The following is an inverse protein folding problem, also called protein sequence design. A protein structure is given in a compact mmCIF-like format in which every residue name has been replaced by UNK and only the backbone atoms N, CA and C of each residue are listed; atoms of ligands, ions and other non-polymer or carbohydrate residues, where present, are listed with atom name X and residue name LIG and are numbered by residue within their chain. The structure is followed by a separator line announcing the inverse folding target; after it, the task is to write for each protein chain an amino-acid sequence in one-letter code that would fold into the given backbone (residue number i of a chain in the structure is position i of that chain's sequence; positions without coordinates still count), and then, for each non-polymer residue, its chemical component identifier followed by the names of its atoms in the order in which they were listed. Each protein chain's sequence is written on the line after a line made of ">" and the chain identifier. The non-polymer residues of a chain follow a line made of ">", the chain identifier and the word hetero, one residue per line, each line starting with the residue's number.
data_IF_519058605800
#
_entry.id   IF_519058605800
#
_cell.length_a   1.000
_cell.length_b   1.000
_cell.length_c   1.000
_cell.angle_alpha   90.00
_cell.angle_beta   90.00
_cell.angle_gamma   90.00
#
_symmetry.space_group_name_H-M   'P 1'
#
loop_
_entity.id
_entity.type
_entity.pdbx_description
1 polymer ?
#
# COMPACT_ATOMS: atom_id res chain seq x y z
N UNK A 1 90.53 -3.09 -30.04
CA UNK A 1 91.53 -2.18 -30.67
C UNK A 1 91.58 -1.00 -29.92
N UNK A 2 92.35 -0.82 -29.14
CA UNK A 2 93.60 1.01 -29.06
C UNK A 2 92.17 2.02 -28.87
N UNK A 3 92.54 2.56 -27.72
CA UNK A 3 93.13 3.79 -27.00
C UNK A 3 93.23 4.67 -27.69
N UNK A 4 92.99 5.87 -27.00
CA UNK A 4 93.89 6.62 -25.70
C UNK A 4 93.05 8.39 -25.74
N UNK A 5 92.85 8.94 -24.45
CA UNK A 5 93.44 9.44 -23.42
C UNK A 5 93.50 10.87 -24.35
N UNK A 6 93.22 11.61 -23.23
CA UNK A 6 93.61 12.94 -22.85
C UNK A 6 93.28 14.21 -23.87
N UNK A 7 92.59 15.17 -22.86
CA UNK A 7 92.77 16.13 -21.79
C UNK A 7 93.13 17.15 -22.05
N UNK A 8 93.57 18.51 -22.18
CA UNK A 8 94.18 19.77 -22.10
C UNK A 8 94.12 20.91 -23.39
N UNK A 9 93.71 22.28 -23.42
CA UNK A 9 93.29 22.48 -21.85
C UNK A 9 93.45 24.15 -22.47
N UNK A 10 92.72 25.20 -21.73
CA UNK A 10 92.62 27.17 -21.75
C UNK A 10 92.18 27.45 -23.23
N UNK A 11 91.45 28.34 -22.78
CA UNK A 11 90.57 29.66 -22.07
C UNK A 11 90.76 30.93 -22.75
N UNK A 12 89.64 31.47 -22.47
CA UNK A 12 89.94 32.99 -23.14
C UNK A 12 90.13 33.61 -24.37
N UNK A 13 88.82 33.98 -24.75
CA UNK A 13 89.12 35.46 -25.48
C UNK A 13 87.44 35.88 -25.40
N UNK A 14 86.98 36.61 -24.78
CA UNK A 14 85.57 36.82 -24.64
C UNK A 14 85.45 38.36 -26.17
N UNK A 15 84.06 38.04 -26.92
CA UNK A 15 83.98 39.07 -27.61
C UNK A 15 82.92 39.14 -27.58
N UNK A 16 82.52 40.83 -27.34
CA UNK A 16 81.11 41.02 -26.80
C UNK A 16 80.17 41.09 -28.39
N UNK A 17 79.25 40.14 -28.53
CA UNK A 17 78.02 40.88 -29.50
C UNK A 17 77.06 40.45 -29.44
N UNK A 18 76.58 42.18 -29.39
CA UNK A 18 74.99 42.19 -28.64
C UNK A 18 73.87 42.09 -29.78
N UNK A 19 72.96 40.98 -29.39
CA UNK A 19 71.14 40.98 -29.33
C UNK A 19 70.91 40.88 -30.40
N UNK A 20 70.38 40.30 -31.12
CA UNK A 20 68.43 40.21 -31.46
C UNK A 20 67.87 38.63 -31.13
N UNK A 21 67.47 39.01 -30.04
CA UNK A 21 66.30 38.46 -29.64
C UNK A 21 64.59 38.40 -30.02
N UNK A 22 64.20 37.89 -31.34
CA UNK A 22 62.67 38.29 -31.54
C UNK A 22 61.73 37.61 -30.93
N UNK A 23 61.27 37.88 -30.08
CA UNK A 23 60.34 38.03 -28.74
C UNK A 23 58.73 38.04 -29.34
N UNK A 24 58.65 37.18 -29.69
CA UNK A 24 57.32 36.45 -30.59
C UNK A 24 56.30 36.41 -29.11
N UNK A 25 55.51 37.50 -29.18
CA UNK A 25 54.60 38.47 -28.24
C UNK A 25 53.13 37.15 -28.59
N UNK A 26 53.22 35.85 -28.14
CA UNK A 26 52.13 35.19 -28.05
C UNK A 26 50.47 35.77 -27.62
N UNK A 27 49.96 36.32 -28.11
CA UNK A 27 48.60 37.00 -27.55
C UNK A 27 47.85 35.92 -26.73
N UNK A 28 47.90 34.88 -25.75
CA UNK A 28 46.98 33.92 -25.40
C UNK A 28 45.88 34.77 -25.38
N UNK A 29 44.87 34.19 -26.03
CA UNK A 29 43.43 34.99 -26.30
C UNK A 29 43.05 33.51 -25.14
N UNK A 30 42.45 34.63 -23.88
CA UNK A 30 42.22 33.83 -22.92
C UNK A 30 40.37 33.58 -23.27
N UNK A 31 40.62 32.04 -23.68
CA UNK A 31 39.35 31.25 -23.63
C UNK A 31 38.36 31.51 -22.62
N UNK A 32 36.85 32.35 -23.36
CA UNK A 32 35.84 32.03 -22.34
C UNK A 32 36.12 30.32 -20.83
N UNK A 33 36.25 31.01 -19.58
CA UNK A 33 35.49 29.57 -18.82
C UNK A 33 34.65 28.91 -19.47
N UNK A 34 34.91 27.57 -19.57
CA UNK A 34 33.73 26.60 -20.28
C UNK A 34 32.39 27.07 -18.98
N UNK A 35 31.26 27.50 -19.67
CA UNK A 35 29.70 27.51 -18.87
C UNK A 35 29.39 26.12 -18.73
N UNK A 36 29.97 25.98 -17.78
CA UNK A 36 28.88 24.39 -17.24
C UNK A 36 27.76 24.89 -16.73
N UNK A 37 26.68 24.17 -18.59
CA UNK A 37 25.83 23.83 -18.74
C UNK A 37 25.24 23.16 -17.10
N UNK A 38 24.33 23.48 -15.93
CA UNK A 38 23.56 22.99 -15.21
C UNK A 38 22.48 21.51 -15.54
N UNK A 39 23.62 20.50 -14.59
CA UNK A 39 23.05 19.40 -15.36
C UNK A 39 21.37 19.07 -15.14
N UNK A 40 20.78 18.16 -15.41
CA UNK A 40 19.31 17.49 -15.34
C UNK A 40 19.31 16.86 -14.06
N UNK A 41 18.44 16.51 -13.20
CA UNK A 41 18.24 16.20 -12.19
C UNK A 41 18.82 14.58 -11.98
N UNK A 42 19.28 13.80 -11.47
CA UNK A 42 19.30 12.45 -11.62
C UNK A 42 18.27 11.51 -12.11
N UNK A 43 17.31 12.08 -12.03
CA UNK A 43 16.01 11.02 -11.99
C UNK A 43 15.09 11.84 -12.69
N UNK A 44 15.44 12.69 -13.43
CA UNK A 44 15.08 12.80 -14.84
C UNK A 44 14.56 12.10 -15.69
N UNK A 45 15.38 11.04 -15.97
CA UNK A 45 14.87 9.72 -16.80
C UNK A 45 14.02 8.84 -16.16
N UNK A 46 13.28 8.27 -17.16
CA UNK A 46 12.65 7.30 -16.21
C UNK A 46 13.27 5.81 -16.15
N UNK A 47 14.17 5.49 -16.90
CA UNK A 47 14.93 4.62 -16.37
C UNK A 47 15.96 4.22 -15.42
N UNK A 48 16.05 5.54 -14.70
CA UNK A 48 16.74 5.79 -13.73
C UNK A 48 16.32 6.61 -12.81
N UNK A 49 14.56 6.84 -12.74
CA UNK A 49 13.92 6.68 -11.32
C UNK A 49 14.45 6.58 -9.65
N UNK A 50 14.09 7.72 -8.43
CA UNK A 50 14.52 7.76 -7.55
C UNK A 50 13.54 6.23 -7.01
N UNK A 51 14.47 5.38 -6.71
CA UNK A 51 13.65 4.33 -5.82
C UNK A 51 13.38 4.51 -4.08
N UNK A 52 12.17 4.58 -4.17
CA UNK A 52 11.58 4.96 -2.46
C UNK A 52 11.69 4.29 -1.81
N UNK A 53 12.69 4.72 -0.64
CA UNK A 53 13.26 3.35 0.07
C UNK A 53 13.17 3.92 1.61
N UNK A 54 13.81 2.97 2.88
CA UNK A 54 13.62 3.86 4.07
C UNK A 54 15.24 3.93 3.87
N UNK A 55 16.13 4.49 4.96
CA UNK A 55 17.27 4.68 5.26
C UNK A 55 17.81 3.25 5.35
N UNK A 56 16.92 1.98 6.03
CA UNK A 56 17.49 0.99 6.39
C UNK A 56 17.44 -0.38 5.03
N UNK A 57 16.84 0.64 4.01
CA UNK A 57 16.65 -0.33 2.55
C UNK A 57 15.05 -0.69 2.08
N UNK A 58 14.31 -0.61 3.55
CA UNK A 58 13.18 -1.00 3.05
C UNK A 58 11.95 0.42 2.59
N UNK A 59 10.68 -0.74 2.17
CA UNK A 59 9.49 0.06 1.39
C UNK A 59 9.33 1.09 3.12
N UNK A 60 9.21 2.08 2.88
CA UNK A 60 9.00 3.71 3.47
C UNK A 60 7.37 3.49 3.43
N UNK A 61 6.92 4.15 4.83
CA UNK A 61 5.45 4.18 4.71
C UNK A 61 4.90 6.10 4.24
N UNK A 62 6.41 6.68 4.65
CA UNK A 62 6.47 8.15 4.18
C UNK A 62 7.83 8.17 3.57
N UNK A 63 7.91 9.05 2.27
CA UNK A 63 9.16 9.10 1.13
C UNK A 63 9.13 10.73 1.03
N UNK A 64 10.16 11.67 0.97
CA UNK A 64 10.15 12.97 1.10
C UNK A 64 11.24 13.18 -0.34
N UNK A 65 11.50 14.15 -0.86
CA UNK A 65 12.42 14.38 -1.54
C UNK A 65 12.41 15.95 -1.92
N UNK A 66 13.24 16.46 -2.19
CA UNK A 66 13.59 18.00 -2.62
C UNK A 66 14.73 17.78 -3.77
N UNK A 67 13.60 17.80 -5.79
CA UNK A 67 14.49 17.88 -6.53
C UNK A 67 13.99 19.22 -7.21
N UNK A 68 15.43 20.09 -7.60
CA UNK A 68 15.33 21.10 -8.53
C UNK A 68 15.38 20.33 -10.01
N UNK A 69 14.18 21.08 -11.09
CA UNK A 69 13.15 20.37 -11.88
C UNK A 69 14.03 21.81 -13.33
N UNK A 70 14.18 22.76 -12.77
CA UNK A 70 14.98 23.78 -13.95
C UNK A 70 15.45 22.88 -15.17
N UNK A 71 16.36 22.17 -15.09
CA UNK A 71 16.85 21.43 -16.18
C UNK A 71 16.58 20.05 -16.80
N UNK A 72 15.69 20.05 -15.93
CA UNK A 72 14.47 18.87 -15.99
C UNK A 72 14.15 18.58 -17.61
N UNK A 73 14.36 17.42 -18.16
CA UNK A 73 13.73 17.44 -19.43
C UNK A 73 12.67 16.42 -19.59
N UNK A 74 12.51 16.07 -21.20
CA UNK A 74 10.98 15.07 -21.61
C UNK A 74 12.06 13.65 -22.65
N UNK A 75 11.49 12.82 -22.21
CA UNK A 75 11.76 11.81 -23.15
C UNK A 75 11.04 11.44 -24.47
N UNK A 76 11.19 11.40 -25.62
CA UNK A 76 10.67 11.27 -26.72
C UNK A 76 10.35 10.07 -27.07
N UNK A 77 11.93 8.74 -25.70
CA UNK A 77 11.51 7.28 -25.76
C UNK A 77 11.88 7.66 -24.84
N UNK A 78 11.43 6.45 -23.62
CA UNK A 78 11.43 5.86 -22.12
C UNK A 78 12.96 5.63 -22.27
N UNK A 79 13.05 4.84 -23.15
CA UNK A 79 14.18 3.58 -22.90
C UNK A 79 15.61 4.54 -23.59
N UNK A 80 15.34 5.47 -23.58
CA UNK A 80 16.25 6.02 -23.88
C UNK A 80 16.91 7.34 -23.64
N UNK A 81 17.94 7.74 -22.51
CA UNK A 81 18.46 6.66 -22.80
C UNK A 81 18.40 5.37 -21.34
N UNK A 82 19.03 4.44 -21.09
CA UNK A 82 18.93 3.67 -20.16
C UNK A 82 19.35 4.69 -18.76
N UNK A 83 19.64 3.20 -17.80
CA UNK A 83 19.62 3.95 -16.35
C UNK A 83 21.41 4.28 -16.58
N UNK A 84 22.11 4.14 -17.24
CA UNK A 84 23.55 3.97 -17.30
C UNK A 84 23.85 5.31 -18.30
N UNK A 85 22.99 5.53 -18.85
CA UNK A 85 23.27 6.84 -19.79
C UNK A 85 23.56 6.49 -21.32
N UNK A 86 23.12 5.32 -21.57
CA UNK A 86 23.75 4.75 -22.55
C UNK A 86 22.54 4.72 -23.70
N UNK A 87 22.51 4.75 -24.73
CA UNK A 87 21.64 4.39 -26.24
C UNK A 87 21.10 2.76 -25.76
N UNK A 88 19.88 2.78 -25.60
CA UNK A 88 18.80 1.30 -25.34
C UNK A 88 17.83 1.82 -26.56
N UNK A 89 17.14 2.51 -26.66
CA UNK A 89 16.13 2.48 -27.33
C UNK A 89 14.77 1.97 -27.54
N UNK A 90 14.28 2.05 -28.35
CA UNK A 90 12.68 1.21 -28.44
C UNK A 90 11.29 1.54 -27.79
N UNK A 91 11.50 2.31 -26.62
CA UNK A 91 10.55 2.50 -25.69
C UNK A 91 9.39 3.73 -26.23
N UNK A 92 8.05 3.73 -25.80
CA UNK A 92 7.72 4.89 -25.98
C UNK A 92 7.98 5.95 -25.77
N UNK A 93 7.25 7.31 -26.58
CA UNK A 93 7.65 8.25 -26.25
C UNK A 93 6.75 8.60 -24.47
N UNK A 94 7.35 9.41 -23.94
CA UNK A 94 7.03 9.72 -21.90
C UNK A 94 5.19 10.11 -22.67
N UNK A 95 4.31 10.11 -21.91
CA UNK A 95 3.07 10.65 -21.31
C UNK A 95 3.63 11.79 -20.67
N UNK A 96 2.93 12.93 -21.87
CA UNK A 96 2.81 14.27 -21.65
C UNK A 96 1.87 15.04 -21.09
N UNK A 97 0.36 14.20 -21.03
CA UNK A 97 -1.31 14.45 -20.53
C UNK A 97 -1.50 13.96 -19.52
N UNK A 98 -1.96 15.22 -18.93
CA UNK A 98 -2.48 14.44 -17.59
C UNK A 98 -3.80 15.60 -17.60
N UNK A 99 -4.85 14.92 -17.06
CA UNK A 99 -6.19 15.71 -17.28
C UNK A 99 -6.57 16.76 -18.03
N UNK A 100 -5.97 16.84 -19.57
CA UNK A 100 -5.82 17.82 -20.06
C UNK A 100 -5.18 18.94 -20.11
N UNK A 101 -4.25 19.07 -19.14
CA UNK A 101 -3.01 19.74 -18.98
C UNK A 101 -1.48 19.10 -19.94
N UNK A 102 -0.72 19.56 -20.61
CA UNK A 102 0.36 19.34 -20.91
C UNK A 102 1.30 19.41 -20.08
N UNK A 103 2.31 18.35 -19.88
CA UNK A 103 3.27 18.04 -18.79
C UNK A 103 4.71 18.14 -19.71
N UNK A 104 5.75 18.91 -19.14
CA UNK A 104 6.79 18.77 -19.12
C UNK A 104 7.79 18.92 -17.76
N UNK A 105 8.86 19.15 -18.20
CA UNK A 105 10.23 19.13 -16.81
C UNK A 105 9.85 18.25 -15.71
N UNK A 106 9.78 16.45 -16.46
CA UNK A 106 9.43 15.84 -15.14
C UNK A 106 10.73 14.67 -14.82
N UNK A 107 10.34 14.25 -13.60
CA UNK A 107 10.92 13.63 -12.47
C UNK A 107 10.59 12.49 -12.24
N UNK A 108 10.70 11.03 -11.87
CA UNK A 108 10.64 9.82 -11.67
C UNK A 108 10.90 9.35 -10.09
N UNK A 109 9.85 8.64 -9.65
CA UNK A 109 9.59 8.35 -8.29
C UNK A 109 9.60 6.60 -8.62
N UNK A 110 10.03 5.62 -7.81
CA UNK A 110 9.95 4.07 -7.83
C UNK A 110 9.03 3.99 -7.02
N UNK A 111 8.11 2.56 -6.79
CA UNK A 111 8.12 2.05 -5.41
C UNK A 111 7.22 0.69 -5.36
N UNK A 112 7.83 -0.15 -4.67
CA UNK A 112 6.44 -1.74 -4.86
C UNK A 112 6.23 -2.04 -3.60
N UNK A 113 4.82 -1.69 -3.33
CA UNK A 113 4.21 -1.90 -1.98
C UNK A 113 4.23 -3.46 -1.59
N UNK A 114 4.82 -4.24 -0.25
CA UNK A 114 4.87 -5.35 0.45
C UNK A 114 3.66 -5.40 0.48
N UNK A 115 2.20 -5.13 0.80
CA UNK A 115 0.95 -5.29 0.78
C UNK A 115 -0.17 -4.35 -0.17
N UNK A 116 -1.57 -4.45 -0.32
CA UNK A 116 -2.32 -3.43 -0.50
C UNK A 116 -2.09 -2.49 -0.08
N UNK A 117 -2.92 -1.26 -0.58
CA UNK A 117 -2.92 -0.32 0.48
C UNK A 117 -3.52 0.95 -0.74
N UNK A 118 -3.57 2.27 -0.35
CA UNK A 118 -3.62 3.31 -0.87
C UNK A 118 -2.26 3.95 -0.34
N UNK A 119 -1.98 4.81 -2.06
CA UNK A 119 -0.78 6.23 -1.93
C UNK A 119 -1.89 7.16 -1.99
N UNK A 120 -1.02 8.81 -1.47
CA UNK A 120 -1.03 9.68 -1.37
C UNK A 120 0.30 10.52 -1.71
N UNK A 121 0.08 11.40 -2.87
CA UNK A 121 1.40 12.31 -2.88
C UNK A 121 1.34 13.80 -3.33
N UNK A 122 2.58 14.41 -2.52
CA UNK A 122 2.31 15.96 -2.47
C UNK A 122 3.60 15.94 -3.62
N UNK A 123 2.99 17.45 -4.20
CA UNK A 123 4.01 18.04 -5.17
C UNK A 123 3.94 19.75 -4.95
N UNK A 124 4.52 20.08 -4.38
CA UNK A 124 4.67 21.36 -4.18
C UNK A 124 6.10 22.50 -5.01
N UNK A 125 6.00 24.16 -4.85
CA UNK A 125 6.91 24.22 -5.85
C UNK A 125 6.73 25.36 -6.60
N UNK A 126 5.63 24.60 -7.40
CA UNK A 126 5.65 25.60 -9.15
C UNK A 126 3.99 24.68 -9.34
N UNK A 127 3.52 25.22 -10.46
CA UNK A 127 2.58 24.44 -10.70
C UNK A 127 2.66 22.63 -11.48
N UNK A 128 2.28 22.14 -10.30
CA UNK A 128 2.95 20.47 -10.77
C UNK A 128 1.76 19.99 -11.45
N UNK A 129 2.30 18.32 -11.85
CA UNK A 129 0.94 17.28 -12.27
C UNK A 129 1.64 16.05 -11.76
N UNK A 130 1.07 15.93 -11.07
CA UNK A 130 1.55 13.74 -11.07
C UNK A 130 0.42 12.80 -11.77
N UNK A 131 1.21 12.01 -12.24
CA UNK A 131 0.71 10.59 -12.72
C UNK A 131 1.20 9.43 -11.99
N UNK A 132 0.41 8.87 -11.66
CA UNK A 132 0.82 7.31 -10.81
C UNK A 132 0.69 5.99 -12.06
N UNK A 133 1.68 5.73 -12.10
CA UNK A 133 1.53 4.14 -13.52
C UNK A 133 2.24 2.96 -12.93
N UNK A 134 1.94 1.89 -13.33
CA UNK A 134 2.20 0.90 -12.85
C UNK A 134 3.01 0.32 -13.97
N UNK A 135 4.02 -0.13 -13.58
CA UNK A 135 4.88 -0.63 -15.02
C UNK A 135 5.40 -2.62 -14.88
N UNK A 136 5.89 -3.32 -15.75
CA UNK A 136 6.20 -4.20 -15.85
C UNK A 136 8.10 -4.23 -15.68
N UNK A 137 8.38 -4.75 -14.62
CA UNK A 137 9.80 -5.39 -14.13
C UNK A 137 10.75 -5.84 -14.59
N UNK A 138 9.74 -6.23 -15.95
CA UNK A 138 11.24 -7.65 -16.89
C UNK A 138 11.36 -6.40 -18.04
N UNK A 139 10.14 -5.30 -18.38
CA UNK A 139 10.40 -4.88 -19.98
C UNK A 139 10.59 -3.52 -19.53
N UNK A 140 10.26 -2.88 -18.31
CA UNK A 140 9.92 -1.45 -18.03
C UNK A 140 8.76 -0.62 -18.54
N UNK A 141 8.05 -1.44 -19.14
CA UNK A 141 6.65 -0.68 -20.19
C UNK A 141 6.08 -0.01 -18.91
N UNK A 142 5.08 1.03 -19.24
CA UNK A 142 4.20 1.31 -18.35
C UNK A 142 2.89 0.58 -19.27
N UNK A 143 1.81 0.01 -18.55
CA UNK A 143 1.56 -1.04 -18.39
C UNK A 143 0.00 -0.40 -17.62
N UNK A 144 -0.39 0.81 -16.85
CA UNK A 144 -1.52 0.96 -16.42
C UNK A 144 -1.20 2.25 -15.78
N UNK A 145 -2.01 3.02 -15.77
CA UNK A 145 -2.18 4.50 -15.37
C UNK A 145 -3.17 4.04 -14.76
N UNK A 146 -3.02 4.49 -13.31
CA UNK A 146 -3.53 4.04 -12.12
C UNK A 146 -4.49 5.75 -11.89
N UNK A 147 -3.61 6.47 -12.29
CA UNK A 147 -4.62 8.31 -12.10
C UNK A 147 -3.70 8.89 -12.07
N UNK A 148 -3.98 10.42 -12.70
CA UNK A 148 -3.24 11.74 -12.59
C UNK A 148 -4.04 12.53 -12.12
N UNK A 149 -3.46 14.04 -11.60
CA UNK A 149 -3.91 14.86 -11.01
C UNK A 149 -2.83 16.48 -11.83
N UNK A 150 -3.69 17.19 -12.37
CA UNK A 150 -3.34 18.42 -12.66
C UNK A 150 -3.86 19.40 -12.11
N UNK A 151 -3.88 20.33 -10.92
CA UNK A 151 -4.83 21.04 -10.27
C UNK A 151 -3.73 22.06 -10.13
N UNK A 152 -4.84 23.37 -10.70
CA UNK A 152 -3.76 24.41 -11.17
C UNK A 152 -3.57 25.16 -9.71
N UNK A 153 -2.09 25.49 -9.49
CA UNK A 153 -1.68 26.14 -8.15
C UNK A 153 -0.25 25.93 -7.78
N UNK A 154 -0.10 26.20 -6.65
CA UNK A 154 1.96 25.92 -5.92
C UNK A 154 1.87 24.67 -5.34
N UNK A 155 1.11 23.68 -5.04
CA UNK A 155 0.93 22.34 -4.49
C UNK A 155 -0.39 21.65 -4.72
N UNK A 156 -0.11 20.26 -4.82
CA UNK A 156 -0.48 19.30 -5.30
C UNK A 156 -0.86 18.33 -4.29
N UNK A 157 -2.02 18.00 -3.88
CA UNK A 157 -2.01 16.89 -2.90
C UNK A 157 -3.11 15.57 -4.11
N UNK A 158 -3.05 14.75 -4.06
CA UNK A 158 -2.89 13.45 -5.17
C UNK A 158 -3.24 12.38 -4.30
N UNK A 159 -4.58 11.87 -3.83
CA UNK A 159 -5.17 10.73 -3.44
C UNK A 159 -5.05 9.74 -4.63
N UNK A 160 -4.40 8.60 -5.02
CA UNK A 160 -4.46 7.64 -6.27
C UNK A 160 -5.22 6.92 -6.33
N UNK A 161 -6.57 7.36 -7.14
CA UNK A 161 -8.36 6.46 -6.93
C UNK A 161 -7.66 4.95 -7.27
N UNK A 162 -7.09 4.84 -7.53
CA UNK A 162 -6.19 3.24 -7.65
C UNK A 162 -5.97 2.44 -6.68
N UNK A 163 -5.97 1.71 -6.04
CA UNK A 163 -5.66 0.91 -5.07
C UNK A 163 -3.89 0.38 -5.56
N UNK A 164 -2.97 0.04 -5.00
CA UNK A 164 -1.63 -0.31 -4.79
C UNK A 164 -1.47 -1.66 -4.48
N UNK A 165 -1.44 -2.54 -5.34
CA UNK A 165 -1.16 -4.42 -5.09
C UNK A 165 0.13 -4.87 -4.97
N UNK A 166 0.18 -5.52 -3.78
CA UNK A 166 1.50 -6.26 -3.44
C UNK A 166 2.13 -6.94 -4.69
N UNK A 167 3.27 -6.82 -4.66
CA UNK A 167 4.04 -7.65 -5.42
C UNK A 167 3.85 -6.66 -6.80
N UNK A 168 3.26 -5.90 -7.06
CA UNK A 168 3.51 -4.46 -8.36
C UNK A 168 4.11 -3.54 -8.09
N UNK A 169 5.02 -3.19 -9.22
CA UNK A 169 5.97 -2.07 -9.48
C UNK A 169 5.20 -1.41 -10.37
N UNK A 170 5.54 0.46 -9.03
CA UNK A 170 4.43 1.61 -9.61
C UNK A 170 6.00 2.74 -9.77
N UNK A 171 5.70 3.41 -10.69
CA UNK A 171 6.20 4.87 -11.05
C UNK A 171 5.27 6.26 -11.20
N UNK A 172 6.35 7.16 -10.43
CA UNK A 172 5.71 8.57 -10.10
C UNK A 172 6.31 8.86 -10.92
N UNK A 173 5.18 9.54 -11.90
CA UNK A 173 5.77 11.00 -12.94
C UNK A 173 5.75 11.82 -12.24
N UNK A 174 6.43 13.35 -11.67
CA UNK A 174 6.14 14.41 -11.50
C UNK A 174 6.53 15.51 -12.53
N UNK A 175 6.04 16.44 -13.01
CA UNK A 175 6.45 17.41 -13.57
C UNK A 175 6.00 19.12 -13.95
N UNK A 176 6.13 19.94 -14.65
CA UNK A 176 5.47 21.17 -14.39
C UNK A 176 4.47 21.19 -15.66
N UNK A 177 3.25 21.89 -15.19
CA UNK A 177 2.03 22.48 -15.97
C UNK A 177 2.77 22.96 -16.92
N UNK A 178 2.51 22.78 -18.32
CA UNK A 178 2.71 23.68 -19.35
C UNK A 178 1.17 24.79 -19.88
N UNK A 179 2.05 25.91 -19.92
CA UNK A 179 1.27 27.56 -19.94
C UNK A 179 2.23 28.09 -20.75
N UNK A 180 1.33 28.26 -22.32
CA UNK A 180 1.86 28.99 -23.23
C UNK A 180 2.98 28.88 -23.65
N UNK A 181 3.31 27.43 -24.15
CA UNK A 181 4.23 26.54 -24.73
C UNK A 181 6.12 26.18 -23.21
N UNK A 182 5.41 26.69 -22.25
CA UNK A 182 6.98 26.90 -20.89
C UNK A 182 5.99 26.26 -20.07
N UNK A 183 6.84 25.16 -19.30
CA UNK A 183 6.65 24.48 -18.53
C UNK A 183 6.84 24.91 -17.33
N UNK A 184 5.72 24.95 -16.28
CA UNK A 184 6.38 24.89 -14.95
C UNK A 184 8.03 24.73 -14.62
N UNK A 185 8.22 25.05 -13.58
CA UNK A 185 9.75 24.41 -13.40
C UNK A 185 10.57 25.07 -11.78
N UNK A 186 11.05 24.29 -11.22
CA UNK A 186 12.06 24.99 -9.99
C UNK A 186 12.30 23.80 -9.01
N UNK A 187 12.17 24.62 -7.67
CA UNK A 187 12.64 23.36 -6.34
C UNK A 187 11.09 22.77 -6.58
N UNK A 188 10.61 21.41 -6.88
CA UNK A 188 10.15 20.41 -6.47
C UNK A 188 10.56 20.00 -4.58
N UNK A 189 9.37 20.40 -4.20
CA UNK A 189 9.13 19.59 -2.77
C UNK A 189 7.55 18.48 -2.75
N UNK A 190 8.80 17.27 -2.99
CA UNK A 190 7.94 15.45 -3.07
C UNK A 190 7.82 15.16 -2.11
N UNK A 191 6.28 14.61 -1.75
CA UNK A 191 6.14 13.90 -0.42
C UNK A 191 5.54 12.42 -1.14
N UNK A 192 5.13 11.61 -0.26
CA UNK A 192 4.79 10.36 -0.56
C UNK A 192 4.19 10.03 0.83
N UNK A 193 3.52 9.37 0.66
CA UNK A 193 2.39 8.64 2.34
C UNK A 193 2.21 7.21 1.43
N UNK A 194 2.08 6.31 2.15
CA UNK A 194 1.60 4.41 1.84
C UNK A 194 0.34 4.47 2.96
N UNK A 195 -0.65 4.08 2.47
CA UNK A 195 -1.36 3.78 3.53
C UNK A 195 -2.11 2.18 3.40
N UNK A 196 -1.61 0.89 4.32
CA UNK A 196 -1.54 -0.15 3.94
C UNK A 196 -3.11 -0.93 4.15
N UNK A 197 -3.34 -2.27 3.28
CA UNK A 197 -4.20 -2.85 3.99
C UNK A 197 -3.69 -4.18 4.23
N UNK A 198 -3.86 -4.67 5.21
CA UNK A 198 -2.97 -5.95 5.71
C UNK A 198 -3.64 -7.09 5.84
N UNK A 199 -4.73 -7.05 5.65
CA UNK A 199 -5.60 -8.23 5.82
C UNK A 199 -6.10 -8.46 4.33
N UNK A 200 -6.35 -7.34 3.42
CA UNK A 200 -7.06 -7.53 2.21
C UNK A 200 -8.29 -6.77 2.18
N UNK A 201 -9.31 -6.28 2.62
CA UNK A 201 -10.34 -6.53 3.41
C UNK A 201 -11.30 -5.50 2.13
N UNK A 202 -9.97 -4.25 1.71
CA UNK A 202 -10.44 -3.43 1.12
C UNK A 202 -10.65 -2.01 1.78
N UNK A 203 -10.53 -2.09 3.38
CA UNK A 203 -10.27 -0.49 3.60
C UNK A 203 -8.79 -0.92 4.26
N UNK A 204 -8.45 0.45 4.29
CA UNK A 204 -7.12 0.99 4.84
C UNK A 204 -6.80 0.75 6.56
N UNK A 205 -5.58 -0.10 6.90
CA UNK A 205 -5.27 -0.04 8.18
C UNK A 205 -5.24 1.05 9.50
N UNK A 206 -4.93 2.42 8.40
CA UNK A 206 -4.57 3.74 8.95
C UNK A 206 -6.08 4.51 9.37
N UNK A 207 -6.62 3.60 9.78
CA UNK A 207 -8.47 3.99 9.83
C UNK A 207 -9.02 4.16 8.65
N UNK A 208 -9.84 3.81 8.25
CA UNK A 208 -11.05 3.05 8.99
C UNK A 208 -11.41 1.69 9.77
N UNK A 209 -9.68 1.20 9.03
CA UNK A 209 -10.00 -0.63 9.57
C UNK A 209 -9.65 -0.54 11.19
N UNK A 210 -10.56 -1.21 11.96
CA UNK A 210 -10.57 -1.38 13.45
C UNK A 210 -10.00 -2.86 13.53
N UNK A 211 -10.19 -3.76 12.32
CA UNK A 211 -9.86 -4.94 12.41
C UNK A 211 -8.73 -5.28 11.32
N UNK A 212 -7.38 -4.87 11.15
CA UNK A 212 -5.98 -4.86 10.65
C UNK A 212 -5.53 -6.24 10.08
N UNK A 213 -6.03 -7.15 10.84
CA UNK A 213 -5.32 -8.56 10.99
C UNK A 213 -6.95 -9.67 10.87
N UNK A 214 -7.92 -9.56 10.14
CA UNK A 214 -9.23 -9.87 10.62
C UNK A 214 -10.19 -9.17 9.17
N UNK A 215 -10.07 -9.61 8.25
CA UNK A 215 -11.16 -9.29 7.29
C UNK A 215 -12.29 -8.99 7.98
N UNK A 216 -13.12 -7.37 7.16
CA UNK A 216 -14.71 -7.31 7.47
C UNK A 216 -15.11 -6.44 6.39
N UNK A 217 -16.28 -5.71 6.38
CA UNK A 217 -16.42 -4.69 5.54
C UNK A 217 -16.62 -3.44 5.90
N UNK A 218 -16.75 -2.11 5.07
CA UNK A 218 -16.32 -0.77 5.44
C UNK A 218 -17.51 -0.60 5.92
N UNK A 219 -18.99 -0.79 5.97
CA UNK A 219 -20.13 -0.59 6.84
C UNK A 219 -19.50 -0.65 8.54
N UNK A 220 -18.75 -1.80 8.73
CA UNK A 220 -18.49 -2.37 10.18
C UNK A 220 -17.12 -1.99 10.08
N UNK A 221 -16.35 -1.23 10.17
CA UNK A 221 -14.84 -0.66 10.19
C UNK A 221 -14.54 -1.34 9.73
N UNK A 222 -14.32 -2.22 8.75
CA UNK A 222 -13.08 -3.39 8.82
C UNK A 222 -13.48 -4.39 9.26
N UNK A 223 -14.34 -4.48 10.20
CA UNK A 223 -14.38 -5.82 11.08
C UNK A 223 -15.56 -6.38 10.41
N UNK A 224 -15.72 -8.36 10.73
CA UNK A 224 -17.07 -8.74 10.48
C UNK A 224 -17.91 -8.75 11.48
N UNK A 225 -19.24 -8.46 10.86
CA UNK A 225 -20.49 -8.24 11.45
C UNK A 225 -20.46 -9.02 12.98
N UNK A 226 -20.89 -8.88 13.73
CA UNK A 226 -21.14 -10.06 14.77
C UNK A 226 -22.66 -10.42 14.98
N UNK A 227 -22.91 -11.72 15.19
CA UNK A 227 -24.34 -12.44 15.83
C UNK A 227 -24.54 -12.06 16.98
N UNK A 228 -25.81 -12.10 16.79
CA UNK A 228 -26.51 -11.74 18.40
C UNK A 228 -27.68 -12.40 18.72
N UNK A 229 -27.38 -13.96 18.58
CA UNK A 229 -29.16 -14.33 18.53
C UNK A 229 -29.73 -14.28 20.03
N UNK A 230 -31.10 -14.01 19.84
CA UNK A 230 -32.15 -14.18 20.77
C UNK A 230 -32.40 -15.60 21.16
N UNK A 231 -32.13 -16.37 22.32
CA UNK A 231 -32.66 -17.88 22.30
C UNK A 231 -33.52 -17.74 23.71
N UNK A 232 -34.54 -17.74 23.47
CA UNK A 232 -36.07 -18.23 24.49
C UNK A 232 -36.37 -19.74 24.54
N UNK A 233 -36.52 -20.19 25.22
CA UNK A 233 -36.73 -21.86 25.82
C UNK A 233 -37.40 -21.47 27.24
N UNK A 234 -38.45 -22.75 27.18
CA UNK A 234 -39.55 -22.77 28.32
C UNK A 234 -39.18 -24.34 28.74
N UNK A 235 -38.85 -24.86 30.34
CA UNK A 235 -38.52 -25.19 30.70
C UNK A 235 -39.12 -26.21 31.88
N UNK A 236 -39.79 -27.29 32.28
CA UNK A 236 -40.29 -27.56 33.43
C UNK A 236 -39.21 -28.09 34.39
N UNK A 237 -39.75 -28.11 35.38
CA UNK A 237 -38.62 -29.10 36.25
C UNK A 237 -38.26 -30.43 36.98
N UNK A 238 -37.55 -31.27 36.70
CA UNK A 238 -37.39 -32.31 36.67
C UNK A 238 -36.15 -32.93 37.16
N UNK A 239 -36.32 -33.24 38.51
CA UNK A 239 -35.57 -33.31 39.74
C UNK A 239 -34.70 -31.77 40.07
N UNK A 240 -33.89 -32.11 40.22
CA UNK A 240 -32.18 -31.32 40.05
C UNK A 240 -31.69 -31.10 38.73
N UNK A 241 -32.63 -31.50 37.47
CA UNK A 241 -33.15 -31.16 36.28
C UNK A 241 -33.56 -29.98 35.78
N UNK A 242 -33.66 -30.16 34.43
CA UNK A 242 -34.64 -29.55 33.33
C UNK A 242 -35.54 -29.73 32.51
N UNK A 243 -36.49 -30.03 32.08
CA UNK A 243 -37.30 -30.70 31.03
C UNK A 243 -37.65 -29.40 29.56
N UNK A 244 -37.08 -29.85 28.61
CA UNK A 244 -37.22 -28.42 27.70
C UNK A 244 -38.47 -28.56 27.01
N UNK A 245 -39.38 -27.48 27.24
CA UNK A 245 -41.26 -27.85 26.76
C UNK A 245 -40.95 -27.29 25.28
N UNK A 246 -40.09 -26.18 25.47
CA UNK A 246 -39.98 -25.14 24.25
C UNK A 246 -38.31 -24.62 23.36
N UNK A 247 -38.12 -24.42 22.19
CA UNK A 247 -37.00 -23.82 21.92
C UNK A 247 -36.73 -23.29 20.57
N UNK A 248 -36.38 -21.88 21.17
CA UNK A 248 -36.78 -20.71 19.97
C UNK A 248 -35.45 -20.11 19.75
N UNK A 249 -35.03 -19.81 18.62
CA UNK A 249 -33.73 -19.03 18.21
C UNK A 249 -34.34 -17.43 17.35
N UNK A 250 -33.92 -16.50 17.44
CA UNK A 250 -34.37 -15.45 16.78
C UNK A 250 -33.72 -14.41 16.32
N UNK A 251 -33.52 -13.66 15.99
CA UNK A 251 -32.11 -12.12 15.78
C UNK A 251 -31.06 -12.65 14.76
N UNK A 252 -31.51 -14.18 13.66
CA UNK A 252 -30.53 -14.31 12.85
C UNK A 252 -30.79 -13.60 11.41
N UNK A 253 -29.41 -13.89 10.65
CA UNK A 253 -29.74 -13.50 9.36
C UNK A 253 -29.98 -14.70 9.02
N UNK A 254 -30.62 -14.99 7.51
CA UNK A 254 -30.67 -15.87 6.58
C UNK A 254 -29.46 -16.90 6.11
N UNK A 255 -29.07 -17.89 6.27
CA UNK A 255 -27.99 -18.83 6.19
C UNK A 255 -27.48 -18.82 7.61
N UNK A 256 -27.24 -18.09 8.62
CA UNK A 256 -26.41 -17.92 9.60
C UNK A 256 -26.87 -19.55 10.00
N UNK A 257 -26.33 -20.79 10.66
CA UNK A 257 -25.65 -21.95 11.32
C UNK A 257 -26.34 -21.54 13.11
N UNK A 258 -27.05 -22.58 12.90
CA UNK A 258 -27.76 -22.85 14.73
C UNK A 258 -27.26 -23.83 14.96
N UNK A 259 -26.53 -23.83 16.04
CA UNK A 259 -25.87 -25.82 16.61
C UNK A 259 -26.22 -25.37 18.34
N UNK A 260 -27.67 -26.48 18.18
CA UNK A 260 -27.14 -26.25 19.70
C UNK A 260 -27.26 -27.75 20.71
N UNK A 261 -26.56 -28.04 21.38
CA UNK A 261 -26.43 -29.25 22.34
C UNK A 261 -27.27 -29.42 23.74
N UNK A 262 -27.95 -30.02 24.09
CA UNK A 262 -28.74 -30.00 25.39
C UNK A 262 -28.73 -31.26 25.80
N UNK A 263 -28.47 -32.14 27.11
CA UNK A 263 -28.66 -33.60 27.10
C UNK A 263 -28.40 -34.52 26.80
N UNK A 264 -27.29 -34.23 25.71
CA UNK A 264 -26.52 -35.11 24.77
C UNK A 264 -27.17 -35.18 23.64
N UNK A 265 -28.01 -34.55 23.32
CA UNK A 265 -28.40 -33.95 22.19
C UNK A 265 -27.95 -32.95 21.19
N UNK A 266 -27.89 -33.15 19.97
CA UNK A 266 -27.35 -32.17 19.11
C UNK A 266 -27.92 -31.50 18.18
N UNK A 267 -28.97 -30.68 17.78
CA UNK A 267 -29.54 -30.37 16.83
C UNK A 267 -29.25 -28.86 16.30
N UNK A 268 -29.06 -29.00 15.42
CA UNK A 268 -28.55 -28.17 13.74
C UNK A 268 -29.55 -27.58 13.14
N UNK A 269 -29.84 -26.03 13.06
CA UNK A 269 -30.21 -25.77 11.75
C UNK A 269 -29.97 -24.59 11.18
N UNK A 270 -30.69 -24.05 10.21
CA UNK A 270 -30.23 -22.91 9.00
C UNK A 270 -31.30 -21.77 9.54
N UNK A 271 -30.93 -20.51 9.88
CA UNK A 271 -31.91 -19.39 9.88
C UNK A 271 -32.09 -19.56 8.63
N UNK A 272 -33.57 -18.60 8.91
CA UNK A 272 -34.15 -18.26 7.91
C UNK A 272 -34.54 -16.82 7.55
N UNK A 273 -33.90 -15.92 8.34
CA UNK A 273 -34.23 -14.58 8.56
C UNK A 273 -35.00 -14.25 9.79
N UNK A 274 -36.48 -15.38 9.99
CA UNK A 274 -36.77 -15.73 11.12
C UNK A 274 -37.05 -16.56 12.27
N UNK A 275 -37.67 -16.36 13.48
CA UNK A 275 -37.58 -17.29 14.61
C UNK A 275 -37.74 -18.69 13.82
N UNK A 276 -36.52 -19.62 14.81
CA UNK A 276 -36.66 -20.90 14.18
C UNK A 276 -37.24 -21.42 15.52
N UNK A 277 -38.13 -22.41 15.83
CA UNK A 277 -38.47 -23.13 16.41
C UNK A 277 -37.68 -24.83 16.52
N UNK A 278 -37.03 -25.25 17.62
CA UNK A 278 -35.92 -26.58 17.23
C UNK A 278 -36.90 -27.51 18.24
N UNK A 279 -38.01 -27.73 17.48
CA UNK A 279 -39.02 -28.81 18.13
C UNK A 279 -38.48 -30.06 18.37
N UNK A 280 -37.11 -30.52 17.98
CA UNK A 280 -36.26 -31.49 18.14
C UNK A 280 -35.43 -31.74 19.39
N UNK A 281 -35.49 -30.48 19.85
CA UNK A 281 -35.13 -30.15 21.63
C UNK A 281 -36.37 -30.29 22.65
N UNK A 282 -37.67 -30.34 22.38
CA UNK A 282 -38.50 -30.32 23.23
C UNK A 282 -38.92 -31.80 23.80
N UNK A 283 -39.12 -32.21 24.78
CA UNK A 283 -39.37 -33.55 25.65
C UNK A 283 -37.68 -33.54 26.68
N UNK A 284 -36.45 -33.16 25.74
CA UNK A 284 -35.20 -33.24 25.88
C UNK A 284 -34.79 -33.36 27.40
N UNK A 285 -34.78 -33.69 28.84
CA UNK A 285 -34.46 -33.86 29.89
C UNK A 285 -32.63 -33.47 29.82
N UNK A 286 -32.60 -32.30 30.86
CA UNK A 286 -31.13 -32.46 31.29
C UNK A 286 -30.69 -32.23 32.70
N UNK A 287 -29.99 -32.94 33.10
CA UNK A 287 -29.78 -33.43 34.45
C UNK A 287 -29.26 -32.28 34.94
N UNK A 288 -29.10 -31.83 36.57
CA UNK A 288 -28.62 -31.10 37.38
C UNK A 288 -26.40 -31.37 36.85
N UNK A 289 -25.88 -30.25 36.93
CA UNK A 289 -24.93 -30.54 36.63
C UNK A 289 -24.43 -30.42 35.04
N UNK A 290 -25.16 -30.64 34.39
CA UNK A 290 -25.37 -30.34 32.78
C UNK A 290 -25.62 -28.94 32.59
N UNK A 291 -25.03 -28.88 30.92
CA UNK A 291 -24.65 -27.97 30.04
C UNK A 291 -25.76 -27.47 29.02
N UNK A 292 -26.72 -26.60 28.65
CA UNK A 292 -27.36 -26.09 27.34
C UNK A 292 -25.95 -25.51 26.73
N UNK A 293 -25.54 -25.49 25.46
CA UNK A 293 -25.18 -24.84 24.63
C UNK A 293 -25.53 -24.03 23.17
N UNK A 294 -25.44 -22.98 22.79
CA UNK A 294 -26.31 -22.09 21.78
C UNK A 294 -25.09 -22.27 20.76
N UNK A 295 -24.32 -22.17 19.49
CA UNK A 295 -23.53 -21.97 18.61
C UNK A 295 -24.38 -21.21 17.72
N UNK A 296 -24.20 -20.11 17.29
CA UNK A 296 -24.31 -18.92 15.94
C UNK A 296 -23.26 -18.94 14.92
N UNK A 297 -23.35 -18.91 13.69
CA UNK A 297 -22.27 -18.98 12.92
C UNK A 297 -22.26 -18.35 11.85
N UNK A 298 -22.11 -17.99 10.88
CA UNK A 298 -21.96 -17.43 9.82
C UNK A 298 -20.46 -17.65 8.91
N UNK A 299 -20.79 -18.86 7.95
CA UNK A 299 -19.76 -18.98 7.12
C UNK A 299 -19.42 -17.48 5.82
N UNK A 300 -18.32 -17.59 5.24
CA UNK A 300 -18.35 -16.52 4.16
C UNK A 300 -19.43 -16.97 3.20
N UNK A 301 -19.86 -15.33 2.61
CA UNK A 301 -21.26 -15.41 1.77
C UNK A 301 -20.97 -14.33 1.05
N UNK A 302 -20.19 -14.46 -0.35
CA UNK A 302 -20.68 -13.68 -1.46
C UNK A 302 -20.75 -12.11 -1.44
N UNK A 303 -21.40 -11.70 -2.46
CA UNK A 303 -21.97 -10.19 -2.15
C UNK A 303 -22.44 -9.70 -1.09
N UNK A 304 -22.79 -10.36 0.07
CA UNK A 304 -23.24 -9.63 1.54
C UNK A 304 -22.50 -9.11 2.03
N UNK A 305 -23.70 -8.37 3.16
CA UNK A 305 -22.38 -7.93 4.35
C UNK A 305 -21.47 -9.38 5.13
N UNK A 306 -21.96 -10.12 4.59
CA UNK A 306 -21.31 -10.91 5.56
C UNK A 306 -19.76 -12.32 4.43
N UNK A 307 -19.73 -11.73 3.06
CA UNK A 307 -18.64 -11.81 2.40
C UNK A 307 -17.68 -12.54 2.75
N UNK A 308 -17.24 -11.99 4.06
CA UNK A 308 -15.88 -12.61 5.32
C UNK A 308 -16.07 -13.71 5.91
N UNK A 309 -17.41 -13.84 6.61
CA UNK A 309 -18.37 -14.04 7.32
C UNK A 309 -19.10 -13.44 8.00
N UNK A 310 -19.28 -14.07 9.46
CA UNK A 310 -19.76 -13.34 10.85
C UNK A 310 -18.70 -13.48 11.96
N UNK A 311 -18.58 -12.53 12.67
CA UNK A 311 -18.84 -13.35 14.44
C UNK A 311 -19.21 -13.69 15.02
N UNK A 312 -19.26 -14.85 14.94
CA UNK A 312 -20.48 -15.43 15.61
C UNK A 312 -20.12 -15.88 17.42
N UNK A 313 -21.69 -16.59 17.61
CA UNK A 313 -21.65 -16.32 19.19
C UNK A 313 -22.29 -17.85 19.99
N UNK A 314 -21.35 -18.23 21.27
CA UNK A 314 -21.50 -19.15 21.75
C UNK A 314 -22.35 -18.73 22.96
N UNK A 315 -23.69 -19.44 23.40
CA UNK A 315 -24.48 -18.93 24.61
C UNK A 315 -24.30 -20.43 25.24
N UNK A 316 -23.57 -20.04 26.84
CA UNK A 316 -23.84 -21.53 27.47
C UNK A 316 -24.29 -21.14 28.76
N UNK A 317 -25.67 -22.25 29.33
CA UNK A 317 -26.24 -22.34 30.60
C UNK A 317 -26.03 -23.28 31.09
N UNK A 318 -25.87 -23.38 32.62
CA UNK A 318 -25.53 -23.85 33.38
C UNK A 318 -26.93 -24.58 34.40
N UNK A 319 -27.08 -25.91 34.36
CA UNK A 319 -28.46 -26.43 35.11
C UNK A 319 -27.88 -26.93 36.34
N UNK A 320 -28.36 -26.49 37.09
CA UNK A 320 -29.14 -26.53 38.79
C UNK A 320 -29.68 -26.35 39.48
N UNK A 321 -30.05 -27.37 40.54
CA UNK A 321 -30.98 -26.68 41.15
C UNK A 321 -32.86 -27.54 40.58
N UNK A 322 -32.62 -27.85 39.68
CA UNK A 322 -34.03 -27.39 38.88
C UNK A 322 -34.64 -26.15 37.94
N UNK A 323 -33.53 -25.39 37.61
CA UNK A 323 -33.13 -24.41 37.11
C UNK A 323 -32.43 -24.25 35.98
N UNK A 324 -32.81 -23.42 35.14
CA UNK A 324 -31.00 -22.50 33.87
C UNK A 324 -30.32 -21.42 34.96
N UNK A 325 -29.36 -21.71 34.75
CA UNK A 325 -28.96 -20.61 35.50
C UNK A 325 -28.33 -19.19 34.13
N UNK A 326 -27.86 -18.33 34.34
CA UNK A 326 -27.35 -17.26 33.87
C UNK A 326 -26.54 -17.72 32.65
N UNK A 327 -26.92 -16.72 31.59
CA UNK A 327 -26.28 -16.79 29.94
C UNK A 327 -24.75 -16.56 30.41
N UNK A 328 -24.07 -17.35 29.86
CA UNK A 328 -22.58 -17.31 29.33
C UNK A 328 -22.50 -16.97 28.13
N UNK A 329 -21.99 -15.92 27.63
CA UNK A 329 -21.72 -15.35 26.12
C UNK A 329 -20.00 -15.63 26.23
N UNK A 330 -19.70 -15.87 24.72
CA UNK A 330 -18.54 -16.60 23.92
C UNK A 330 -18.79 -16.28 22.73
N UNK A 331 -17.17 -15.43 22.09
CA UNK A 331 -17.55 -15.42 20.53
C UNK A 331 -16.68 -16.32 19.58
N UNK A 332 -16.94 -16.21 18.85
CA UNK A 332 -16.15 -17.13 17.25
C UNK A 332 -15.74 -16.32 16.69
N UNK A 333 -14.10 -15.94 16.19
CA UNK A 333 -14.07 -15.19 15.06
C UNK A 333 -13.98 -16.11 13.67
N UNK A 334 -14.65 -15.47 12.66
CA UNK A 334 -14.89 -15.97 11.38
C UNK A 334 -13.95 -17.39 10.99
N UNK A 335 -14.36 -18.61 10.42
CA UNK A 335 -13.38 -19.75 10.20
C UNK A 335 -12.46 -20.51 11.45
N UNK A 336 -12.05 -19.62 13.07
CA UNK A 336 -12.66 -20.60 14.04
C UNK A 336 -12.99 -21.21 14.27
N UNK A 337 -12.66 -22.16 15.34
CA UNK A 337 -13.91 -23.34 16.25
C UNK A 337 -13.59 -23.06 17.84
N UNK A 338 -12.63 -22.34 17.94
CA UNK A 338 -12.30 -22.21 19.22
C UNK A 338 -12.72 -20.67 19.80
N UNK A 339 -14.31 -21.11 20.63
CA UNK A 339 -14.62 -19.52 21.39
C UNK A 339 -13.96 -18.67 22.57
N UNK A 340 -14.12 -17.52 22.34
CA UNK A 340 -12.60 -16.29 22.83
C UNK A 340 -13.58 -16.11 23.95
N UNK A 341 -13.18 -15.26 24.88
CA UNK A 341 -13.85 -13.98 26.21
C UNK A 341 -14.11 -13.60 25.67
N UNK A 342 -13.61 -12.97 24.79
CA UNK A 342 -13.64 -11.63 23.67
C UNK A 342 -13.16 -11.52 22.57
N UNK A 343 -13.88 -11.06 21.38
CA UNK A 343 -13.61 -10.56 19.75
C UNK A 343 -13.61 -9.19 19.43
N UNK A 344 -12.74 -8.85 18.54
CA UNK A 344 -13.04 -7.45 18.06
C UNK A 344 -14.07 -7.40 17.33
N UNK A 345 -15.30 -6.99 18.47
CA UNK A 345 -16.68 -6.57 17.76
C UNK A 345 -16.22 -4.82 16.95
N UNK A 346 -17.10 -4.92 15.74
CA UNK A 346 -17.48 -3.66 15.13
C UNK A 346 -17.56 -2.56 16.25
#
# INVERSE_FOLDING_TARGET
>A
MIRLVRARQQAVRWTRRLARAAVVVGILGAAPPPIALAAAPSNDNYLASTIMRTPQGGFPSAFTATVDTNEATTQNDLFQPDKDGAPLGGGPPEPLLCGGSTVGKTVWFDFSPPIDGGVEISAQGFDTTVAVWRYDTRTSALDKLLGCSASPGVGESFVVPNRVLKGKSYTVQVGGAVTNGVAASGLLSYGFNFYGDRDGDGVLDAQPDRCPDLLGVADFGGCPPALQPSVNFNFDRSGSGVRLTRFVVNKLPSGASIRVSAGGRVVTAKATGKAQRLVRLEGVSLRGGSTLSVRATMSRRGKTRYRFGAIGSVYTYKVRGGRVGTRTERCLVPGSAKPRKSCRKP
#
